data_IF_776968002732
#
_entry.id   IF_776968002732
#
_cell.length_a   1.000
_cell.length_b   1.000
_cell.length_c   1.000
_cell.angle_alpha   90.00
_cell.angle_beta   90.00
_cell.angle_gamma   90.00
#
_symmetry.space_group_name_H-M   'P 1'
#
loop_
_entity.id
_entity.type
_entity.pdbx_description
1 polymer ?
#
# COMPACT_ATOMS: atom_id res chain seq x y z
N UNK A 1 8.96 20.65 25.36
CA UNK A 1 8.50 21.20 24.39
C UNK A 1 7.17 21.55 24.39
N UNK A 2 6.60 22.79 24.25
CA UNK A 2 5.21 22.78 24.76
C UNK A 2 4.19 22.36 23.45
N UNK A 3 3.56 21.20 23.57
CA UNK A 3 2.56 20.50 22.43
C UNK A 3 1.25 21.55 22.77
N UNK A 4 1.03 21.78 24.14
CA UNK A 4 -0.18 22.52 23.91
C UNK A 4 -0.31 23.77 23.51
N UNK A 5 0.80 24.41 23.60
CA UNK A 5 0.74 25.54 22.53
C UNK A 5 0.70 25.57 20.99
N UNK A 6 1.18 24.35 20.48
CA UNK A 6 0.81 23.85 19.50
C UNK A 6 -0.23 23.36 19.21
N UNK A 7 -0.93 22.92 19.33
CA UNK A 7 -2.29 22.39 19.71
C UNK A 7 -3.55 23.71 20.01
N UNK A 8 -3.09 24.10 20.74
CA UNK A 8 -4.33 25.89 20.15
C UNK A 8 -4.15 26.54 19.48
N UNK A 9 -3.05 26.96 18.93
CA UNK A 9 -2.95 27.04 17.50
C UNK A 9 -3.40 26.62 16.14
N UNK A 10 -3.13 24.82 16.27
CA UNK A 10 -3.71 24.47 15.23
C UNK A 10 -5.25 24.68 15.66
N UNK A 11 -5.82 24.49 16.89
CA UNK A 11 -7.93 24.43 16.87
C UNK A 11 -7.62 26.05 16.35
N UNK A 12 -7.21 26.90 16.40
CA UNK A 12 -7.34 28.56 16.07
C UNK A 12 -7.61 28.22 14.65
N UNK A 13 -6.32 28.12 14.03
CA UNK A 13 -6.44 27.62 12.38
C UNK A 13 -7.49 26.78 11.81
N UNK A 14 -7.97 26.09 12.59
CA UNK A 14 -9.43 25.49 11.97
C UNK A 14 -10.73 25.86 12.54
N UNK A 15 -10.62 27.08 13.38
CA UNK A 15 -11.54 27.71 13.85
C UNK A 15 -12.01 29.06 12.89
N UNK A 16 -10.61 29.25 12.25
CA UNK A 16 -10.53 30.11 11.19
C UNK A 16 -11.42 29.96 10.06
N UNK A 17 -10.60 28.63 9.37
CA UNK A 17 -11.25 27.86 8.38
C UNK A 17 -12.46 27.47 8.17
N UNK A 18 -12.80 26.99 9.06
CA UNK A 18 -14.41 26.46 9.52
C UNK A 18 -15.17 28.32 9.26
N UNK A 19 -14.91 29.17 9.08
CA UNK A 19 -15.64 30.87 9.75
C UNK A 19 -15.79 30.91 7.89
N UNK A 20 -14.33 30.80 7.37
CA UNK A 20 -14.16 31.18 6.07
C UNK A 20 -14.90 30.20 4.88
N UNK A 21 -15.25 28.75 5.57
CA UNK A 21 -16.45 28.17 4.54
C UNK A 21 -17.43 28.88 4.79
N UNK A 22 -18.13 29.47 6.19
CA UNK A 22 -19.45 29.28 6.42
C UNK A 22 -19.82 30.61 5.77
N UNK A 23 -19.15 31.35 5.61
CA UNK A 23 -19.16 33.21 5.09
C UNK A 23 -19.67 32.39 3.58
N UNK A 24 -20.01 31.65 2.99
CA UNK A 24 -20.09 31.38 1.64
C UNK A 24 -21.55 31.15 1.83
N UNK A 25 -21.89 31.11 2.94
CA UNK A 25 -23.35 30.79 2.80
C UNK A 25 -24.87 31.96 2.16
N UNK A 26 -23.94 32.95 2.50
CA UNK A 26 -24.83 34.09 2.75
C UNK A 26 -24.67 35.01 1.20
N UNK A 27 -26.19 35.65 0.70
CA UNK A 27 -26.39 36.43 -0.49
C UNK A 27 -25.38 36.88 -1.25
N UNK A 28 -24.73 36.60 -1.63
CA UNK A 28 -23.31 37.22 -2.23
C UNK A 28 -22.83 36.14 -3.54
N UNK A 29 -23.40 34.55 -3.51
CA UNK A 29 -22.75 33.50 -3.85
C UNK A 29 -22.93 33.68 -5.79
N UNK A 30 -23.11 34.81 -6.27
CA UNK A 30 -22.63 35.09 -7.95
C UNK A 30 -21.81 35.85 -8.34
N UNK A 31 -20.43 35.82 -7.79
CA UNK A 31 -18.93 36.43 -8.32
C UNK A 31 -17.59 35.41 -8.43
N UNK A 32 -17.66 34.79 -8.93
CA UNK A 32 -16.40 34.24 -9.23
C UNK A 32 -15.30 33.99 -7.74
N UNK A 33 -15.00 34.01 -6.76
CA UNK A 33 -14.32 34.07 -5.65
C UNK A 33 -14.25 32.59 -4.81
N UNK A 34 -15.02 32.00 -4.72
CA UNK A 34 -15.44 30.85 -3.91
C UNK A 34 -13.99 29.80 -4.01
N UNK A 35 -13.31 29.47 -5.15
CA UNK A 35 -12.13 28.55 -5.06
C UNK A 35 -11.30 29.44 -4.42
N UNK A 36 -10.37 30.13 -4.80
CA UNK A 36 -9.54 30.33 -4.09
C UNK A 36 -9.64 30.64 -2.29
N UNK A 37 -10.95 31.00 -1.97
CA UNK A 37 -11.53 31.00 -0.47
C UNK A 37 -11.20 28.57 -0.32
N UNK A 38 -11.83 28.19 -0.53
CA UNK A 38 -11.67 26.91 -0.56
C UNK A 38 -10.09 26.87 -0.46
N UNK A 39 -9.13 26.66 -1.18
CA UNK A 39 -7.85 26.80 -1.25
C UNK A 39 -7.10 27.16 -0.45
N UNK A 40 -7.33 28.32 0.08
CA UNK A 40 -6.64 29.10 1.42
C UNK A 40 -7.40 28.44 2.59
N UNK A 41 -8.76 28.08 3.16
CA UNK A 41 -9.61 26.90 4.07
C UNK A 41 -8.84 25.59 4.32
N UNK A 42 -8.26 25.27 2.66
CA UNK A 42 -7.82 23.42 2.77
C UNK A 42 -6.06 23.91 3.55
N UNK A 43 -5.21 24.80 3.14
CA UNK A 43 -4.13 25.19 3.50
C UNK A 43 -4.24 25.45 5.12
N UNK A 44 -5.17 26.15 5.50
CA UNK A 44 -5.30 26.18 6.78
C UNK A 44 -5.52 24.81 7.56
N UNK A 45 -6.27 23.99 7.13
CA UNK A 45 -6.71 22.61 7.93
C UNK A 45 -5.21 21.91 7.07
N UNK A 46 -4.61 22.01 6.45
CA UNK A 46 -2.93 20.90 5.80
C UNK A 46 -2.35 21.78 6.95
N UNK A 47 -2.04 22.88 7.80
CA UNK A 47 -1.08 23.49 8.46
C UNK A 47 -1.42 23.18 9.72
N UNK A 48 -3.11 22.99 10.29
CA UNK A 48 -3.13 22.63 11.51
C UNK A 48 -2.57 20.97 11.73
N UNK A 49 -3.23 20.37 10.60
CA UNK A 49 -2.68 19.01 10.61
C UNK A 49 -1.09 18.98 11.13
N UNK A 50 -0.23 19.42 10.08
CA UNK A 50 0.90 19.63 10.35
C UNK A 50 1.58 19.75 11.98
N UNK A 51 0.80 20.90 12.39
CA UNK A 51 0.79 21.06 13.77
C UNK A 51 0.37 20.42 14.92
N UNK A 52 -0.50 19.44 14.65
CA UNK A 52 -1.46 18.58 15.27
C UNK A 52 -0.08 17.35 15.17
N UNK A 53 0.26 16.80 14.59
CA UNK A 53 1.31 15.99 13.57
C UNK A 53 2.80 16.21 14.65
N UNK A 54 3.31 17.45 14.82
CA UNK A 54 3.68 18.02 15.16
C UNK A 54 3.64 17.97 17.50
N UNK A 55 3.14 17.84 17.62
CA UNK A 55 2.29 17.68 18.99
C UNK A 55 1.83 16.08 18.92
N UNK A 56 1.81 15.48 18.35
CA UNK A 56 1.72 13.63 18.52
C UNK A 56 0.37 13.43 18.35
N UNK A 57 -0.51 14.64 18.30
CA UNK A 57 -2.41 14.66 18.10
C UNK A 57 -2.60 14.17 16.79
N UNK A 58 -2.10 12.37 16.77
CA UNK A 58 -2.92 11.97 15.05
C UNK A 58 -4.22 11.78 15.22
N UNK A 59 -4.81 11.79 15.75
CA UNK A 59 -6.49 11.32 15.48
C UNK A 59 -7.07 12.95 14.63
N UNK A 60 -6.65 14.36 15.72
CA UNK A 60 -6.55 15.42 14.91
C UNK A 60 -6.27 15.81 13.83
N UNK A 61 -5.17 15.40 13.50
CA UNK A 61 -4.43 15.46 12.49
C UNK A 61 -5.05 14.76 11.44
N UNK A 62 -5.31 13.33 11.48
CA UNK A 62 -6.50 12.71 10.70
C UNK A 62 -7.73 13.93 10.52
N UNK A 63 -8.52 13.91 11.16
CA UNK A 63 -9.64 14.94 11.46
C UNK A 63 -9.50 15.86 10.14
N UNK A 64 -8.29 16.84 10.16
CA UNK A 64 -7.85 18.15 9.49
C UNK A 64 -7.94 17.92 8.05
N UNK A 65 -7.11 16.48 7.90
CA UNK A 65 -6.73 16.35 6.39
C UNK A 65 -7.92 15.73 5.61
N UNK A 66 -8.47 14.92 6.83
CA UNK A 66 -10.38 14.16 5.92
C UNK A 66 -11.03 15.69 5.73
N UNK A 67 -10.66 16.74 6.37
CA UNK A 67 -11.77 17.92 5.90
C UNK A 67 -10.84 18.56 4.68
N UNK A 68 -9.65 18.26 4.70
CA UNK A 68 -8.92 19.02 3.59
C UNK A 68 -9.59 18.13 2.16
N UNK A 69 -9.15 16.80 2.35
CA UNK A 69 -9.63 15.90 1.53
C UNK A 69 -11.20 16.01 1.07
N UNK A 70 -11.89 16.08 1.92
CA UNK A 70 -13.60 16.32 1.09
C UNK A 70 -13.28 17.82 0.46
N UNK A 71 -12.90 19.05 1.11
CA UNK A 71 -12.86 20.30 -0.07
C UNK A 71 -12.37 19.79 -1.62
N UNK A 72 -10.93 19.17 -1.69
CA UNK A 72 -10.31 19.21 -2.33
C UNK A 72 -11.06 18.54 -3.15
N UNK A 73 -11.63 17.23 -2.99
CA UNK A 73 -12.82 15.82 -3.80
C UNK A 73 -14.10 17.25 -4.35
N UNK A 74 -14.20 18.16 -3.31
CA UNK A 74 -15.32 19.03 -4.22
C UNK A 74 -14.74 19.90 -5.03
N UNK A 75 -13.40 20.20 -5.26
CA UNK A 75 -12.98 21.17 -5.90
C UNK A 75 -12.59 20.37 -7.80
N UNK A 76 -12.35 19.18 -7.31
CA UNK A 76 -11.76 18.15 -8.36
C UNK A 76 -10.72 18.13 -8.98
N UNK A 77 -10.05 18.68 -7.33
CA UNK A 77 -8.18 18.12 -7.10
C UNK A 77 -8.03 17.03 -7.10
N UNK A 78 -8.51 15.75 -7.48
CA UNK A 78 -7.93 14.75 -6.90
C UNK A 78 -6.90 14.09 -7.00
N UNK A 79 -5.37 15.12 -7.74
CA UNK A 79 -4.22 14.44 -7.54
C UNK A 79 -4.14 15.16 -5.85
N UNK A 80 -4.54 16.12 -5.52
CA UNK A 80 -4.23 16.49 -3.99
C UNK A 80 -4.67 15.88 -3.22
N UNK A 81 -5.81 15.90 -2.90
CA UNK A 81 -6.72 14.60 -2.27
C UNK A 81 -5.88 13.18 -2.27
N UNK A 82 -5.29 12.77 -3.32
CA UNK A 82 -4.69 11.62 -3.22
C UNK A 82 -3.58 11.45 -2.54
N UNK A 83 -3.14 12.44 -2.62
CA UNK A 83 -1.41 13.12 -1.69
C UNK A 83 -2.43 13.25 0.13
N UNK A 84 -3.11 13.78 0.17
CA UNK A 84 -3.58 13.66 1.59
C UNK A 84 -4.05 12.87 2.03
N UNK A 85 -4.84 11.57 1.22
CA UNK A 85 -4.98 10.43 1.43
C UNK A 85 -3.81 9.10 1.93
N UNK A 86 -2.23 9.45 0.80
CA UNK A 86 -1.38 8.76 1.35
C UNK A 86 -1.01 9.43 2.98
N UNK A 87 -0.59 10.71 3.14
CA UNK A 87 -0.17 11.27 4.28
C UNK A 87 -0.84 10.37 5.57
N UNK A 88 -2.24 10.55 5.17
CA UNK A 88 -3.25 9.74 6.75
C UNK A 88 -2.71 8.24 6.24
N UNK A 89 -2.62 7.59 5.22
CA UNK A 89 -2.69 6.18 5.27
C UNK A 89 -0.89 6.24 5.87
N UNK A 90 -0.28 6.88 5.67
CA UNK A 90 1.01 6.73 6.51
C UNK A 90 0.80 6.93 8.09
N UNK A 91 0.29 7.67 8.54
CA UNK A 91 0.00 8.02 10.11
C UNK A 91 -0.52 7.03 10.65
N UNK A 92 -1.72 6.23 10.23
CA UNK A 92 -2.35 4.77 10.28
C UNK A 92 -1.19 3.42 10.49
N UNK A 93 -0.39 3.75 9.52
CA UNK A 93 1.23 2.47 9.35
C UNK A 93 1.50 2.74 10.23
N UNK A 94 2.38 4.48 10.40
CA UNK A 94 3.51 4.26 11.76
C UNK A 94 3.18 4.44 13.05
N UNK A 95 2.30 5.13 13.01
CA UNK A 95 1.62 5.57 14.42
C UNK A 95 0.16 5.08 15.29
N UNK A 96 -0.55 4.55 14.32
CA UNK A 96 -1.62 3.83 14.78
C UNK A 96 -1.87 2.17 14.94
N UNK A 97 -0.94 1.86 14.40
CA UNK A 97 -0.67 0.33 13.55
C UNK A 97 -1.84 -0.13 12.85
N UNK A 98 -3.31 0.94 12.43
CA UNK A 98 -4.42 0.47 12.11
C UNK A 98 -4.00 0.06 10.21
N UNK A 99 -3.61 -1.25 10.26
CA UNK A 99 -3.15 -1.51 8.87
C UNK A 99 -4.43 -1.66 7.86
N UNK A 100 -5.85 -1.94 9.00
CA UNK A 100 -7.21 -2.20 8.02
C UNK A 100 -7.63 -0.84 7.34
N UNK A 101 -6.98 0.20 8.33
CA UNK A 101 -7.49 1.77 8.12
C UNK A 101 -6.68 2.45 6.92
N UNK A 102 -5.09 2.11 6.80
CA UNK A 102 -4.19 2.37 6.05
C UNK A 102 -4.50 2.07 4.76
N UNK A 103 -4.96 0.21 4.75
CA UNK A 103 -5.38 -0.08 3.27
C UNK A 103 -6.77 0.46 2.60
N UNK A 104 -7.44 0.71 3.65
CA UNK A 104 -8.52 1.73 2.79
C UNK A 104 -8.16 3.07 2.75
N UNK A 105 -7.57 3.46 3.00
CA UNK A 105 -6.97 5.07 2.50
C UNK A 105 -5.81 5.00 1.26
N UNK A 106 -4.95 3.76 1.52
CA UNK A 106 -3.79 3.80 0.23
C UNK A 106 -4.64 3.32 -1.26
N UNK A 107 -6.11 2.28 -0.96
CA UNK A 107 -6.83 2.05 -2.10
C UNK A 107 -7.52 3.63 -2.67
N UNK A 108 -8.19 4.56 -2.11
CA UNK A 108 -8.72 5.33 -2.23
C UNK A 108 -7.69 6.18 -2.81
N UNK A 109 -6.26 6.09 -2.18
CA UNK A 109 -5.05 7.34 -3.01
C UNK A 109 -5.03 6.60 -5.17
N UNK A 110 -5.10 5.22 -4.70
CA UNK A 110 -4.87 4.30 -5.60
C UNK A 110 -5.82 4.90 -6.93
N UNK A 111 -7.58 5.10 -6.40
CA UNK A 111 -8.38 4.79 -7.27
C UNK A 111 -8.32 6.39 -8.15
N UNK A 112 -8.08 7.63 -6.91
CA UNK A 112 -7.72 8.73 -7.75
C UNK A 112 -6.56 9.13 -8.55
N UNK A 113 -5.65 8.55 -8.12
CA UNK A 113 -4.29 8.63 -9.28
C UNK A 113 -4.71 7.10 -10.54
N UNK A 114 -5.07 6.53 -10.70
CA UNK A 114 -5.81 5.59 -11.88
C UNK A 114 -7.13 6.61 -12.79
N UNK A 115 -7.57 7.08 -11.80
CA UNK A 115 -8.76 8.33 -12.41
C UNK A 115 -7.94 9.66 -13.31
N UNK A 116 -6.88 10.28 -12.85
CA UNK A 116 -5.77 11.26 -12.82
C UNK A 116 -5.49 10.44 -14.27
N UNK A 117 -5.47 9.37 -14.80
CA UNK A 117 -3.90 8.41 -15.25
C UNK A 117 -2.89 8.76 -15.33
N UNK A 118 -2.26 8.90 -13.83
CA UNK A 118 -1.17 9.07 -12.99
C UNK A 118 -1.03 7.74 -12.76
N UNK A 119 -0.89 6.00 -13.35
CA UNK A 119 -0.69 5.17 -13.62
C UNK A 119 0.70 4.64 -12.64
N UNK A 120 2.14 5.42 -12.79
CA UNK A 120 2.79 5.56 -11.72
C UNK A 120 2.70 5.75 -10.38
N UNK A 121 2.16 6.54 -9.98
CA UNK A 121 1.54 6.75 -8.61
C UNK A 121 0.81 6.33 -7.90
N UNK A 122 -0.45 5.44 -8.66
CA UNK A 122 -1.20 4.12 -8.27
C UNK A 122 -0.37 3.06 -8.19
N UNK A 123 0.17 2.67 -8.71
CA UNK A 123 1.42 2.03 -8.19
C UNK A 123 1.47 1.61 -7.25
N UNK A 124 2.16 3.12 -6.71
CA UNK A 124 3.18 3.15 -5.40
C UNK A 124 1.98 2.72 -4.66
N UNK A 125 1.19 3.14 -4.32
CA UNK A 125 0.01 2.99 -3.55
C UNK A 125 -0.55 1.71 -3.69
N UNK A 126 -0.79 0.93 -4.82
CA UNK A 126 -1.17 -0.35 -4.77
C UNK A 126 -0.17 -1.59 -4.18
N UNK A 127 1.08 -0.83 -4.08
CA UNK A 127 1.89 -1.67 -3.64
C UNK A 127 1.86 -1.84 -2.17
N UNK A 128 1.98 -0.79 -2.00
CA UNK A 128 1.49 -0.59 -0.06
C UNK A 128 0.08 -1.53 0.42
N UNK A 129 -0.96 -1.34 -0.57
CA UNK A 129 -2.08 -1.86 -0.63
C UNK A 129 -1.52 -3.42 -0.62
N UNK A 130 -1.19 -4.36 -1.02
CA UNK A 130 -1.03 -5.28 -1.68
C UNK A 130 0.01 -6.49 -0.17
N UNK A 131 1.12 -5.51 0.28
CA UNK A 131 2.29 -5.47 1.26
C UNK A 131 0.99 -5.84 2.78
N UNK A 132 0.70 -4.24 2.59
CA UNK A 132 -0.14 -4.85 3.90
C UNK A 132 -1.09 -5.96 3.79
N UNK A 133 -2.20 -6.04 2.76
CA UNK A 133 -2.96 -7.01 2.52
C UNK A 133 -2.40 -8.28 2.95
N UNK A 134 -1.40 -9.03 1.85
CA UNK A 134 -0.51 -10.09 2.24
C UNK A 134 -0.60 -10.44 4.05
N UNK A 135 -0.03 -8.85 4.79
CA UNK A 135 0.41 -9.37 6.37
C UNK A 135 -1.13 -9.65 6.74
N UNK A 136 -2.43 -9.22 6.25
CA UNK A 136 -3.46 -9.60 7.04
C UNK A 136 -4.42 -10.54 6.64
N UNK A 137 -3.43 -11.50 5.61
CA UNK A 137 -3.90 -12.89 5.39
C UNK A 137 -4.69 -13.01 3.93
N UNK A 138 -5.10 -11.53 3.79
CA UNK A 138 -6.14 -11.50 2.68
C UNK A 138 -5.26 -11.47 0.83
N UNK A 139 -4.34 -12.74 1.05
CA UNK A 139 -3.90 -13.66 0.03
C UNK A 139 -4.22 -13.19 -1.11
N UNK A 140 -5.59 -13.43 -1.43
CA UNK A 140 -6.32 -13.32 -2.81
C UNK A 140 -6.31 -11.91 -3.61
N UNK A 141 -6.65 -10.70 -2.71
CA UNK A 141 -6.50 -9.23 -2.66
C UNK A 141 -4.92 -8.79 -3.36
N UNK A 142 -4.20 -9.36 -2.29
CA UNK A 142 -2.88 -9.21 -2.27
C UNK A 142 -2.13 -9.77 -4.05
N UNK A 143 -2.73 -10.92 -4.43
CA UNK A 143 -2.49 -11.35 -5.51
C UNK A 143 -2.63 -10.45 -6.80
N UNK A 144 -4.15 -10.35 -6.69
CA UNK A 144 -4.59 -9.64 -7.66
C UNK A 144 -4.24 -8.30 -8.03
N UNK A 145 -3.71 -7.57 -7.18
CA UNK A 145 -3.04 -6.46 -7.04
C UNK A 145 -1.60 -6.59 -7.41
N UNK A 146 -0.62 -7.11 -7.28
CA UNK A 146 0.61 -7.55 -7.77
C UNK A 146 0.93 -8.03 -8.92
N UNK A 147 -0.45 -8.94 -9.61
CA UNK A 147 -0.64 -9.43 -10.89
C UNK A 147 -0.77 -8.23 -12.43
N UNK A 148 -1.54 -7.25 -11.33
CA UNK A 148 -1.84 -6.07 -11.76
C UNK A 148 -0.80 -5.09 -12.49
N UNK A 149 0.01 -5.17 -11.33
CA UNK A 149 0.62 -4.20 -11.32
C UNK A 149 1.91 -4.74 -12.06
N UNK A 150 2.37 -6.05 -12.21
CA UNK A 150 3.12 -6.96 -13.24
C UNK A 150 3.31 -6.95 -14.58
N UNK A 151 1.97 -6.97 -14.81
CA UNK A 151 1.12 -7.12 -15.97
C UNK A 151 1.81 -5.43 -16.67
N UNK A 152 1.51 -4.11 -15.77
CA UNK A 152 1.34 -2.91 -16.07
C UNK A 152 3.26 -2.64 -16.34
N UNK A 153 4.18 -3.59 -15.29
CA UNK A 153 5.44 -3.51 -15.49
C UNK A 153 5.72 -4.03 -16.30
N UNK A 154 5.26 -4.65 -17.14
CA UNK A 154 5.81 -5.45 -18.53
C UNK A 154 5.64 -4.61 -19.47
N UNK A 155 4.45 -3.52 -19.83
CA UNK A 155 4.22 -2.82 -21.15
C UNK A 155 5.34 -1.61 -20.82
N UNK A 156 5.81 -1.07 -19.77
CA UNK A 156 7.20 -0.50 -19.51
C UNK A 156 8.32 -0.85 -19.70
N UNK A 157 9.44 -0.52 -20.82
CA UNK A 157 10.75 -0.86 -20.83
C UNK A 157 11.55 -0.64 -19.71
N UNK A 158 10.85 0.75 -19.25
CA UNK A 158 11.82 1.15 -18.02
C UNK A 158 11.39 0.32 -16.83
N UNK A 159 10.38 -0.01 -16.35
CA UNK A 159 9.95 -1.06 -15.38
C UNK A 159 10.21 -2.41 -15.24
N UNK A 160 10.42 -2.83 -16.45
CA UNK A 160 10.55 -4.76 -16.67
C UNK A 160 11.33 -5.55 -15.76
N UNK A 161 12.80 -4.41 -15.26
CA UNK A 161 13.67 -5.03 -13.55
C UNK A 161 12.35 -5.38 -12.45
N UNK A 162 11.63 -4.31 -12.39
CA UNK A 162 10.68 -4.59 -11.42
C UNK A 162 9.83 -5.75 -11.15
N UNK A 163 9.41 -5.76 -12.22
CA UNK A 163 8.11 -6.96 -12.73
C UNK A 163 8.25 -8.19 -11.96
N UNK A 164 9.71 -8.53 -12.07
CA UNK A 164 10.35 -9.87 -11.58
C UNK A 164 10.02 -10.20 -10.34
N UNK A 165 10.00 -8.83 -9.31
CA UNK A 165 9.66 -8.86 -7.94
C UNK A 165 8.39 -8.94 -7.88
N UNK A 166 7.44 -8.62 -7.96
CA UNK A 166 5.68 -8.60 -8.28
C UNK A 166 5.36 -9.70 -8.28
N UNK A 167 5.70 -10.45 -9.70
CA UNK A 167 5.32 -11.95 -9.87
C UNK A 167 6.26 -12.81 -8.48
N UNK A 168 7.17 -12.18 -8.35
CA UNK A 168 7.75 -13.31 -7.00
C UNK A 168 6.66 -13.17 -5.88
N UNK A 169 6.38 -11.85 -5.54
CA UNK A 169 5.54 -11.94 -4.51
C UNK A 169 4.28 -12.11 -4.85
N UNK A 170 3.59 -12.26 -5.76
CA UNK A 170 2.52 -12.91 -5.80
C UNK A 170 1.98 -14.44 -5.86
N UNK A 171 3.64 -15.30 -6.32
CA UNK A 171 3.87 -16.20 -6.21
C UNK A 171 3.50 -16.95 -4.92
N UNK A 172 4.66 -15.76 -4.08
CA UNK A 172 4.76 -16.23 -2.89
C UNK A 172 3.19 -16.06 -2.20
N UNK A 173 2.18 -15.26 -2.41
CA UNK A 173 0.85 -15.25 -1.98
C UNK A 173 0.11 -16.39 -2.46
N UNK A 174 0.05 -16.53 -3.91
CA UNK A 174 -0.28 -17.89 -4.57
C UNK A 174 0.11 -19.08 -3.39
N UNK A 175 0.97 -19.32 -2.99
CA UNK A 175 1.45 -20.40 -2.27
C UNK A 175 0.93 -20.46 -0.98
N UNK A 176 0.55 -19.27 -0.25
CA UNK A 176 -0.06 -19.42 0.72
C UNK A 176 -1.28 -19.95 0.89
N UNK A 177 -1.89 -19.96 -0.47
CA UNK A 177 -3.17 -20.44 -0.46
C UNK A 177 -3.56 -21.70 -0.56
N UNK A 178 -2.58 -22.14 -2.02
CA UNK A 178 -2.49 -23.19 -2.42
C UNK A 178 -1.18 -23.55 -3.37
N UNK A 179 -0.92 -24.93 -2.99
CA UNK A 179 0.14 -25.19 -3.44
C UNK A 179 -0.16 -25.34 -5.52
N UNK A 180 -1.09 -26.03 -5.83
CA UNK A 180 -1.00 -26.10 -7.02
C UNK A 180 -1.49 -24.20 -8.05
N UNK A 181 -1.95 -23.80 -7.37
CA UNK A 181 -2.55 -22.13 -7.95
C UNK A 181 -1.05 -21.46 -8.13
N UNK A 182 -0.22 -22.04 -6.80
CA UNK A 182 1.81 -21.41 -6.74
C UNK A 182 1.95 -21.81 -8.41
N UNK A 183 1.85 -23.30 -8.19
CA UNK A 183 2.84 -23.94 -9.54
C UNK A 183 1.82 -23.41 -10.77
N UNK A 184 0.39 -23.66 -10.98
CA UNK A 184 -0.05 -22.90 -12.62
C UNK A 184 0.15 -21.02 -12.69
N UNK A 185 0.37 -20.63 -11.47
CA UNK A 185 0.92 -18.91 -11.41
C UNK A 185 2.32 -18.92 -12.09
N UNK A 186 3.70 -19.74 -11.66
CA UNK A 186 4.53 -19.90 -11.92
C UNK A 186 4.77 -20.52 -13.39
N UNK A 187 4.22 -21.18 -13.93
CA UNK A 187 3.77 -21.54 -15.30
C UNK A 187 4.00 -20.52 -16.02
N UNK A 188 2.67 -19.81 -15.98
CA UNK A 188 1.90 -18.53 -16.78
C UNK A 188 2.63 -17.21 -16.41
N UNK A 189 3.39 -16.88 -15.37
CA UNK A 189 4.61 -16.33 -15.82
C UNK A 189 6.01 -16.44 -16.25
N UNK A 190 6.39 -17.79 -16.56
CA UNK A 190 7.04 -18.18 -17.81
C UNK A 190 6.65 -18.09 -19.16
N UNK A 191 5.40 -18.36 -19.40
CA UNK A 191 4.70 -18.31 -20.36
C UNK A 191 4.79 -16.45 -20.85
N UNK A 192 4.33 -15.79 -20.00
CA UNK A 192 4.42 -14.54 -20.07
C UNK A 192 5.37 -13.65 -20.33
N UNK A 193 6.71 -14.15 -19.62
CA UNK A 193 8.31 -13.45 -19.35
C UNK A 193 9.20 -14.36 -19.64
N UNK A 194 9.93 -14.51 -20.50
CA UNK A 194 10.90 -15.69 -20.49
C UNK A 194 11.85 -15.23 -19.62
N UNK A 195 12.07 -14.09 -19.64
CA UNK A 195 13.36 -13.49 -18.92
C UNK A 195 13.05 -13.69 -17.48
N UNK A 196 11.61 -14.43 -16.72
CA UNK A 196 11.63 -14.80 -15.76
C UNK A 196 11.77 -16.31 -15.11
N UNK A 197 12.08 -16.61 -16.16
CA UNK A 197 12.77 -18.15 -15.96
C UNK A 197 14.13 -18.58 -15.56
N UNK A 198 14.71 -17.61 -16.12
CA UNK A 198 16.29 -17.36 -15.90
C UNK A 198 16.09 -16.23 -14.16
N UNK A 199 15.41 -15.84 -13.65
CA UNK A 199 15.25 -15.21 -12.73
C UNK A 199 15.70 -16.21 -11.71
N UNK A 200 16.50 -15.58 -10.59
CA UNK A 200 16.79 -16.48 -9.51
C UNK A 200 15.26 -16.77 -8.45
N UNK A 201 14.84 -16.07 -8.40
CA UNK A 201 13.31 -15.68 -7.59
C UNK A 201 12.41 -16.79 -8.09
N UNK A 202 12.20 -16.75 -9.94
CA UNK A 202 11.26 -18.12 -10.07
C UNK A 202 12.57 -19.46 -10.16
N UNK A 203 13.67 -19.74 -10.13
CA UNK A 203 14.26 -20.66 -9.70
C UNK A 203 13.98 -21.22 -8.11
N UNK A 204 14.33 -20.30 -7.20
CA UNK A 204 13.60 -20.40 -5.91
C UNK A 204 12.46 -20.61 -5.66
N UNK A 205 11.33 -19.67 -6.35
CA UNK A 205 10.05 -20.67 -6.04
C UNK A 205 9.60 -22.09 -6.57
N UNK A 206 10.29 -22.46 -7.52
CA UNK A 206 10.55 -24.03 -7.96
C UNK A 206 11.11 -24.81 -7.21
N UNK A 207 11.99 -24.58 -6.55
CA UNK A 207 12.77 -24.96 -5.39
C UNK A 207 12.20 -25.45 -4.07
N UNK A 208 10.78 -24.64 -4.01
CA UNK A 208 10.09 -24.00 -3.14
C UNK A 208 8.91 -25.50 -2.89
N UNK A 209 8.10 -25.06 -4.33
CA UNK A 209 7.53 -25.76 -4.30
C UNK A 209 8.01 -27.42 -4.62
N UNK A 210 8.57 -27.94 -5.04
CA UNK A 210 9.48 -28.76 -5.27
C UNK A 210 9.77 -30.01 -3.62
N UNK A 211 10.33 -29.08 -2.66
CA UNK A 211 10.40 -29.16 -1.45
C UNK A 211 8.74 -29.34 -0.63
N UNK A 212 8.04 -28.75 -1.06
CA UNK A 212 6.74 -28.95 -0.52
C UNK A 212 5.80 -29.75 -1.26
N UNK A 213 6.19 -30.41 -2.07
CA UNK A 213 5.55 -31.74 -2.39
C UNK A 213 6.26 -33.20 -2.22
N UNK A 214 7.45 -33.03 -1.15
CA UNK A 214 8.57 -34.15 -1.03
C UNK A 214 8.42 -33.68 0.75
N UNK A 215 7.40 -32.62 0.96
CA UNK A 215 7.16 -32.95 2.59
C UNK A 215 8.38 -32.37 3.39
N UNK A 216 9.17 -31.96 2.99
CA UNK A 216 10.67 -31.81 3.10
C UNK A 216 10.96 -30.70 3.64
N UNK A 217 10.91 -30.48 4.63
CA UNK A 217 11.24 -28.67 5.40
C UNK A 217 13.05 -28.50 5.68
N UNK A 218 13.36 -29.77 5.51
CA UNK A 218 15.23 -29.56 5.54
C UNK A 218 15.55 -28.82 4.18
N UNK A 219 15.30 -29.27 3.41
CA UNK A 219 14.91 -28.96 1.48
C UNK A 219 14.65 -27.40 1.77
N UNK A 220 13.58 -27.35 2.36
CA UNK A 220 12.90 -25.67 2.06
C UNK A 220 13.71 -24.80 2.49
N UNK A 221 14.35 -25.15 3.90
CA UNK A 221 15.63 -24.44 4.76
C UNK A 221 16.63 -23.87 3.87
N UNK A 222 17.03 -24.86 3.29
CA UNK A 222 18.31 -25.23 2.59
C UNK A 222 18.25 -23.83 1.26
N UNK A 223 17.11 -24.10 0.38
CA UNK A 223 16.77 -23.66 -0.39
C UNK A 223 16.42 -21.70 -0.29
N UNK A 224 15.61 -21.48 1.19
CA UNK A 224 15.89 -20.58 1.56
C UNK A 224 17.41 -19.74 1.51
N UNK A 225 17.86 -20.23 2.55
CA UNK A 225 19.89 -20.21 2.69
C UNK A 225 20.20 -19.61 1.61
N UNK A 226 20.08 -20.64 0.51
CA UNK A 226 20.87 -20.58 -0.42
C UNK A 226 20.69 -19.27 -1.21
N UNK A 227 19.24 -19.06 -1.21
CA UNK A 227 18.79 -17.82 -1.55
C UNK A 227 19.33 -16.89 -1.24
N UNK A 228 19.45 -16.22 0.52
CA UNK A 228 19.46 -15.31 0.84
C UNK A 228 21.22 -15.15 1.07
N UNK A 229 21.84 -15.59 0.95
CA UNK A 229 23.52 -15.84 0.58
C UNK A 229 23.63 -15.10 -0.31
N UNK A 230 22.85 -15.09 -1.82
CA UNK A 230 22.88 -14.27 -3.02
C UNK A 230 22.55 -12.83 -2.92
N UNK A 231 20.94 -13.08 -2.49
CA UNK A 231 19.76 -11.60 -2.58
C UNK A 231 19.38 -12.25 -1.20
N UNK A 232 20.00 -10.83 -0.37
CA UNK A 232 19.84 -10.61 1.22
C UNK A 232 17.54 -10.76 0.97
N UNK A 233 17.20 -11.25 1.74
CA UNK A 233 15.75 -10.85 1.88
C UNK A 233 15.48 -10.10 2.97
N UNK A 234 14.14 -9.15 1.98
CA UNK A 234 13.40 -8.27 3.07
C UNK A 234 12.60 -9.13 4.28
N UNK A 235 11.93 -8.12 5.29
CA UNK A 235 11.06 -8.42 6.10
C UNK A 235 10.18 -9.13 6.11
N UNK A 236 9.64 -8.72 4.62
CA UNK A 236 8.43 -8.98 3.96
C UNK A 236 8.04 -10.77 3.79
N UNK A 237 9.48 -11.04 2.74
CA UNK A 237 9.72 -12.35 2.19
C UNK A 237 9.53 -12.87 3.22
N UNK A 238 10.67 -12.81 4.17
CA UNK A 238 10.91 -13.51 5.27
C UNK A 238 9.59 -13.80 5.94
N UNK A 239 8.87 -12.89 6.24
CA UNK A 239 7.99 -13.37 7.30
C UNK A 239 6.23 -14.29 6.04
N UNK A 240 6.62 -14.23 4.98
CA UNK A 240 5.81 -15.15 4.02
C UNK A 240 6.61 -16.34 3.93
N UNK A 241 7.82 -16.35 3.80
CA UNK A 241 8.22 -17.80 3.84
C UNK A 241 8.49 -18.57 5.13
N UNK A 242 8.14 -17.86 6.16
CA UNK A 242 7.91 -18.38 7.18
C UNK A 242 6.37 -18.76 8.16
N UNK A 243 5.07 -18.17 7.58
CA UNK A 243 4.22 -18.69 6.80
C UNK A 243 4.07 -19.87 6.32
N UNK A 244 4.63 -20.01 5.19
CA UNK A 244 5.03 -21.05 4.42
C UNK A 244 5.15 -22.41 5.04
N UNK A 245 6.60 -22.17 6.12
CA UNK A 245 7.53 -23.04 6.13
C UNK A 245 6.15 -23.66 7.39
N UNK A 246 5.38 -22.89 8.10
CA UNK A 246 4.82 -23.36 9.32
C UNK A 246 3.60 -24.47 8.74
N UNK A 247 3.10 -23.83 7.46
CA UNK A 247 2.01 -24.77 6.54
C UNK A 247 2.68 -26.14 6.57
N UNK A 248 3.66 -25.79 5.90
CA UNK A 248 4.44 -27.64 5.52
C UNK A 248 4.66 -28.58 6.85
N UNK A 249 4.85 -28.04 8.15
CA UNK A 249 4.96 -28.58 9.17
C UNK A 249 4.32 -28.76 9.93
N UNK A 250 3.05 -27.82 9.61
CA UNK A 250 1.77 -28.19 10.41
C UNK A 250 0.72 -29.57 9.55
N UNK A 251 1.04 -29.93 8.09
CA UNK A 251 0.59 -30.43 7.76
C UNK A 251 1.43 -32.11 7.65
N UNK A 252 2.60 -31.91 8.19
CA UNK A 252 3.19 -33.03 8.25
C UNK A 252 2.81 -33.99 9.87
N UNK A 253 2.60 -32.87 10.73
CA UNK A 253 1.76 -33.46 11.86
C UNK A 253 0.74 -34.09 11.86
N UNK A 254 -0.23 -33.26 10.72
CA UNK A 254 -1.86 -33.87 11.09
C UNK A 254 -1.84 -35.53 10.10
N UNK A 255 -0.41 -35.35 9.36
CA UNK A 255 -0.45 -37.26 8.78
C UNK A 255 0.23 -38.29 9.54
N UNK A 256 1.05 -37.48 10.78
CA UNK A 256 1.24 -38.53 11.64
C UNK A 256 0.34 -38.93 12.78
#
# INVERSE_FOLDING_TARGET
>A
MDNSGKEKEALALIAEADKKMKSSRGFGALFGGSSRKYEEACDMYVRAANMFKMAKNWSEAINCLNQAIEIYTDMGRFTIAAKHHISIAEIYENELLDVDKAIAHYEQAADYYKGEESNSAANKCLLKVATYAAQLEQYQKAIEIYEQIGTYAMDSVLLKYGAKDHFFKAALCHFCVDMLNARLSVQRYEEMFPAFSDARECKLVKKLLDAYEEHDVDAFTDAVKDFDSISRLDQWNTTMLLRIKKQIQDDESDLR
#
